data_IF_310166170798
#
_entry.id   IF_310166170798
#
_cell.length_a   1.000
_cell.length_b   1.000
_cell.length_c   1.000
_cell.angle_alpha   90.00
_cell.angle_beta   90.00
_cell.angle_gamma   90.00
#
_symmetry.space_group_name_H-M   'P 1'
#
loop_
_entity.id
_entity.type
_entity.pdbx_description
1 polymer ?
#
# COMPACT_ATOMS: atom_id res chain seq x y z
N UNK A 1 26.77 -31.48 19.02
CA UNK A 1 25.17 -31.17 20.03
C UNK A 1 24.14 -31.67 18.97
N UNK A 2 23.38 -32.58 19.84
CA UNK A 2 21.83 -32.61 19.13
C UNK A 2 21.09 -31.02 18.41
N UNK A 3 20.57 -30.82 17.58
CA UNK A 3 19.79 -29.92 17.14
C UNK A 3 18.46 -29.64 18.05
N UNK A 4 18.13 -28.70 18.69
CA UNK A 4 16.90 -28.22 19.45
C UNK A 4 16.23 -27.18 18.63
N UNK A 5 14.73 -27.85 18.26
CA UNK A 5 13.59 -26.67 18.17
C UNK A 5 12.83 -26.55 18.65
N UNK A 6 12.49 -25.25 18.87
CA UNK A 6 11.49 -24.37 19.98
C UNK A 6 9.98 -23.98 19.10
N UNK A 7 9.21 -24.62 19.20
CA UNK A 7 7.77 -23.66 18.17
C UNK A 7 7.05 -22.79 19.60
N UNK A 8 6.76 -21.68 19.08
CA UNK A 8 5.71 -20.91 19.84
C UNK A 8 5.03 -20.07 18.90
N UNK A 9 3.84 -19.86 19.34
CA UNK A 9 2.76 -19.15 19.02
C UNK A 9 2.92 -17.34 19.40
N UNK A 10 2.95 -16.20 18.03
CA UNK A 10 2.39 -14.90 18.86
C UNK A 10 1.09 -14.85 18.14
N UNK A 11 0.26 -14.62 18.28
CA UNK A 11 -1.25 -14.30 17.48
C UNK A 11 -1.41 -14.82 16.76
N UNK A 12 -0.85 -15.04 14.88
CA UNK A 12 -1.40 -15.91 14.29
C UNK A 12 -0.35 -16.31 13.39
N UNK A 13 0.67 -16.26 14.01
CA UNK A 13 1.83 -16.48 13.36
C UNK A 13 3.04 -17.87 13.70
N UNK A 14 3.19 -18.84 13.73
CA UNK A 14 3.87 -19.60 14.23
C UNK A 14 5.46 -19.56 14.09
N UNK A 15 6.26 -18.99 15.49
CA UNK A 15 7.54 -19.05 15.10
C UNK A 15 8.17 -20.18 15.70
N UNK A 16 9.30 -20.87 14.56
CA UNK A 16 10.11 -21.40 14.75
C UNK A 16 11.79 -21.06 14.81
N UNK A 17 12.32 -21.16 16.49
CA UNK A 17 13.96 -21.57 16.72
C UNK A 17 14.55 -22.65 16.58
N UNK A 18 15.57 -22.70 16.10
CA UNK A 18 16.11 -23.63 15.98
C UNK A 18 17.54 -23.14 16.30
N UNK A 19 18.16 -24.45 17.87
CA UNK A 19 19.85 -23.77 18.19
C UNK A 19 20.66 -25.11 17.72
N UNK A 20 21.52 -24.74 16.60
CA UNK A 20 22.50 -25.33 16.28
C UNK A 20 23.88 -25.25 15.79
N UNK A 21 25.10 -26.07 15.87
CA UNK A 21 26.29 -25.48 15.63
C UNK A 21 26.58 -24.79 15.72
N UNK A 22 25.91 -23.91 17.57
CA UNK A 22 26.14 -22.31 18.07
C UNK A 22 25.56 -21.57 17.21
N UNK A 23 24.90 -21.66 16.39
CA UNK A 23 23.78 -20.07 15.96
C UNK A 23 22.58 -20.84 16.31
N UNK A 24 21.54 -19.70 17.09
CA UNK A 24 20.26 -19.10 16.90
C UNK A 24 19.62 -19.02 15.69
N UNK A 25 18.87 -20.30 15.18
CA UNK A 25 17.91 -19.12 13.85
C UNK A 25 16.40 -19.26 14.48
N UNK A 26 15.80 -18.01 14.16
CA UNK A 26 14.63 -18.07 14.49
C UNK A 26 13.68 -17.68 13.17
N UNK A 27 12.35 -18.21 12.36
CA UNK A 27 11.56 -17.95 11.67
C UNK A 27 10.74 -17.28 12.17
N UNK A 28 9.99 -16.18 11.77
CA UNK A 28 8.92 -15.35 12.17
C UNK A 28 8.29 -14.93 10.63
N UNK A 29 7.71 -15.86 10.17
CA UNK A 29 7.35 -15.38 8.80
C UNK A 29 7.64 -15.54 7.60
N UNK A 30 7.97 -14.52 6.88
CA UNK A 30 9.08 -13.88 5.74
C UNK A 30 10.71 -13.50 6.49
N UNK A 31 10.70 -13.42 7.85
CA UNK A 31 11.95 -12.67 8.25
C UNK A 31 12.27 -14.01 8.77
N UNK A 32 13.85 -14.50 8.88
CA UNK A 32 14.82 -14.81 9.37
C UNK A 32 16.21 -14.32 9.94
N UNK A 33 16.01 -14.74 11.69
CA UNK A 33 17.16 -14.05 12.21
C UNK A 33 18.20 -15.27 12.63
N UNK A 34 19.59 -14.72 12.44
CA UNK A 34 20.69 -15.87 11.98
C UNK A 34 21.62 -14.88 13.76
N UNK A 35 21.32 -15.56 14.43
CA UNK A 35 22.59 -15.32 15.91
C UNK A 35 23.44 -16.13 15.90
N UNK A 36 24.56 -15.59 16.30
CA UNK A 36 25.96 -16.56 16.93
C UNK A 36 25.76 -16.54 18.03
N UNK A 37 25.41 -17.54 18.88
CA UNK A 37 25.13 -17.58 20.23
C UNK A 37 26.45 -17.05 21.51
N UNK A 38 27.86 -16.90 20.53
CA UNK A 38 28.67 -16.87 21.36
C UNK A 38 28.99 -15.30 21.20
N UNK A 39 28.19 -14.42 20.26
CA UNK A 39 27.89 -13.07 20.10
C UNK A 39 27.31 -12.69 20.88
N UNK A 40 26.26 -13.16 21.68
CA UNK A 40 25.26 -12.47 22.51
C UNK A 40 26.10 -12.14 23.75
N UNK A 41 25.37 -10.45 23.76
CA UNK A 41 25.42 -10.00 24.70
C UNK A 41 24.89 -9.49 26.34
N UNK A 42 23.69 -9.52 25.58
CA UNK A 42 22.78 -9.53 26.57
C UNK A 42 21.31 -10.00 26.36
N UNK A 43 20.26 -10.90 27.53
CA UNK A 43 19.53 -11.46 27.23
C UNK A 43 18.15 -10.67 28.33
N UNK A 44 17.29 -10.75 27.86
CA UNK A 44 15.85 -10.33 28.88
C UNK A 44 14.83 -10.94 28.36
N UNK A 45 13.90 -11.58 29.27
CA UNK A 45 13.19 -12.17 29.00
C UNK A 45 11.51 -11.12 29.93
N UNK A 46 10.52 -10.54 29.41
CA UNK A 46 9.72 -9.66 29.57
C UNK A 46 8.44 -10.31 29.76
N UNK A 47 8.13 -11.44 30.80
CA UNK A 47 6.91 -12.07 30.90
C UNK A 47 5.96 -11.35 32.12
N UNK A 48 5.83 -9.92 32.08
CA UNK A 48 4.66 -9.37 32.78
C UNK A 48 3.07 -9.85 32.53
N UNK A 49 2.63 -10.50 33.51
CA UNK A 49 1.12 -11.07 33.49
C UNK A 49 0.03 -10.28 32.43
N UNK A 50 0.17 -8.81 32.72
CA UNK A 50 -0.52 -8.11 32.13
C UNK A 50 -0.47 -7.25 30.55
N UNK A 51 0.68 -8.18 30.13
CA UNK A 51 0.37 -8.24 28.75
C UNK A 51 0.34 -9.75 28.29
N UNK A 52 -0.49 -9.82 27.15
CA UNK A 52 -1.17 -11.45 26.87
C UNK A 52 0.23 -11.81 25.53
N UNK A 53 1.14 -11.47 25.46
CA UNK A 53 2.49 -12.07 25.25
C UNK A 53 3.78 -11.53 26.44
N UNK A 54 4.93 -13.25 26.46
CA UNK A 54 6.13 -12.86 27.18
C UNK A 54 6.99 -12.47 25.64
N UNK A 55 8.19 -11.32 25.81
CA UNK A 55 9.24 -11.06 25.03
C UNK A 55 10.11 -11.18 25.80
N UNK A 56 11.10 -11.98 24.02
CA UNK A 56 12.32 -12.29 24.35
C UNK A 56 13.17 -11.33 23.93
N UNK A 57 14.25 -10.58 24.49
CA UNK A 57 15.15 -9.62 23.88
C UNK A 57 16.44 -10.17 23.74
N UNK A 58 17.17 -10.40 22.78
CA UNK A 58 18.62 -10.81 22.36
C UNK A 58 19.52 -9.57 22.32
N UNK A 59 20.39 -9.02 22.77
CA UNK A 59 21.46 -8.03 21.90
C UNK A 59 23.13 -8.80 21.91
N UNK A 60 23.17 -8.63 20.66
CA UNK A 60 24.36 -9.44 19.97
C UNK A 60 25.45 -8.88 18.82
N UNK A 61 26.35 -8.92 18.99
CA UNK A 61 27.15 -8.66 17.80
C UNK A 61 27.51 -8.93 16.77
N UNK A 62 27.23 -8.17 15.56
CA UNK A 62 27.34 -9.25 14.30
C UNK A 62 28.54 -8.91 13.76
N UNK A 63 28.66 -9.85 12.72
CA UNK A 63 29.88 -10.06 11.74
C UNK A 63 31.02 -8.82 11.83
N UNK A 64 30.40 -8.01 11.55
CA UNK A 64 30.89 -6.32 11.61
C UNK A 64 31.13 -5.78 13.38
N UNK A 65 30.78 -6.38 13.86
CA UNK A 65 30.97 -5.90 15.81
C UNK A 65 30.10 -4.89 15.93
N UNK A 66 29.10 -5.05 15.22
CA UNK A 66 28.35 -3.60 15.45
C UNK A 66 27.06 -4.41 16.41
N UNK A 67 26.61 -3.67 17.25
CA UNK A 67 25.52 -4.51 18.67
C UNK A 67 24.30 -4.06 18.13
N UNK A 68 23.35 -5.50 17.71
CA UNK A 68 22.07 -5.25 17.01
C UNK A 68 21.24 -6.03 17.80
N UNK A 69 19.94 -6.21 18.11
CA UNK A 69 19.14 -6.59 18.66
C UNK A 69 18.09 -7.41 17.62
N UNK A 70 17.78 -8.89 18.73
CA UNK A 70 16.58 -9.31 18.18
C UNK A 70 15.01 -9.73 19.40
N UNK A 71 14.07 -9.33 18.48
CA UNK A 71 12.72 -9.39 19.67
C UNK A 71 11.98 -10.35 19.09
N UNK A 72 12.13 -11.65 19.73
CA UNK A 72 11.26 -12.55 19.94
C UNK A 72 9.89 -12.71 20.59
N UNK A 73 8.92 -12.38 20.13
CA UNK A 73 7.58 -12.64 20.95
C UNK A 73 6.76 -14.09 20.96
N UNK A 74 5.87 -14.13 22.37
CA UNK A 74 5.32 -15.32 21.77
C UNK A 74 4.04 -15.10 22.95
N UNK A 75 2.82 -15.69 22.76
CA UNK A 75 1.36 -15.26 23.21
C UNK A 75 1.81 -16.34 24.91
N UNK A 76 1.14 -15.43 26.16
CA UNK A 76 1.34 -15.82 27.62
C UNK A 76 1.55 -17.49 27.78
N UNK A 77 0.28 -18.25 27.33
CA UNK A 77 0.25 -19.72 28.03
C UNK A 77 1.87 -20.15 26.82
N UNK A 78 2.61 -19.96 26.06
CA UNK A 78 3.29 -20.64 25.32
C UNK A 78 4.87 -20.56 26.13
N UNK A 79 4.94 -22.00 25.99
CA UNK A 79 6.73 -22.44 26.88
C UNK A 79 7.35 -22.73 25.99
N UNK A 80 7.02 -22.71 24.53
CA UNK A 80 8.48 -22.85 23.42
C UNK A 80 9.54 -21.41 23.85
N UNK A 81 9.45 -20.27 24.09
CA UNK A 81 9.84 -18.85 23.89
C UNK A 81 11.00 -19.01 25.31
N UNK A 82 10.00 -19.48 26.66
CA UNK A 82 10.76 -20.00 27.66
C UNK A 82 11.03 -20.76 27.70
N UNK A 83 11.59 -22.01 27.03
CA UNK A 83 12.29 -23.19 26.52
C UNK A 83 13.51 -22.53 25.95
N UNK A 84 13.24 -21.77 24.89
CA UNK A 84 14.46 -21.08 24.72
C UNK A 84 14.94 -20.25 24.93
N UNK A 85 14.95 -19.76 26.12
CA UNK A 85 15.62 -18.44 26.42
C UNK A 85 16.86 -19.31 27.48
N UNK A 86 16.11 -20.30 28.45
CA UNK A 86 16.42 -20.88 29.45
C UNK A 86 17.46 -21.67 28.43
N UNK A 87 17.60 -22.27 27.51
CA UNK A 87 18.75 -23.17 26.73
C UNK A 87 19.65 -21.96 26.28
N UNK A 88 19.27 -20.65 26.22
CA UNK A 88 20.35 -19.53 25.84
C UNK A 88 21.17 -19.24 26.83
N UNK A 89 20.70 -19.43 28.05
CA UNK A 89 21.15 -19.05 29.68
C UNK A 89 21.85 -20.46 29.97
N UNK A 90 21.86 -21.52 29.32
CA UNK A 90 22.16 -22.41 29.89
C UNK A 90 23.42 -22.54 29.31
N UNK A 91 23.81 -21.96 28.04
CA UNK A 91 25.06 -21.84 27.18
C UNK A 91 25.50 -20.28 27.67
N UNK A 92 25.28 -19.68 28.23
CA UNK A 92 25.59 -18.16 28.31
C UNK A 92 24.99 -18.11 29.44
N UNK A 93 25.17 -18.34 30.82
CA UNK A 93 24.64 -17.47 31.90
C UNK A 93 24.67 -16.19 32.28
N UNK A 94 26.02 -15.69 32.07
CA UNK A 94 26.66 -14.31 32.31
C UNK A 94 25.57 -12.88 31.44
N UNK A 95 24.98 -13.76 30.43
CA UNK A 95 24.09 -12.41 29.80
C UNK A 95 22.72 -12.15 30.06
N UNK A 96 22.29 -13.12 31.20
CA UNK A 96 20.68 -12.88 31.80
C UNK A 96 20.71 -11.38 32.33
N UNK A 97 19.54 -10.68 32.10
CA UNK A 97 19.36 -9.48 32.66
C UNK A 97 18.22 -9.78 33.76
N UNK A 98 17.71 -10.92 34.25
CA UNK A 98 17.06 -11.25 35.05
C UNK A 98 16.81 -10.64 36.82
N UNK A 99 17.69 -9.80 37.02
CA UNK A 99 17.85 -8.98 37.99
C UNK A 99 17.91 -7.35 37.94
N UNK A 100 17.26 -7.01 36.67
CA UNK A 100 17.21 -5.89 36.67
C UNK A 100 15.52 -5.37 36.11
N UNK A 101 15.07 -4.70 36.86
CA UNK A 101 14.03 -3.57 36.38
C UNK A 101 13.54 -3.87 34.81
N UNK A 102 12.16 -3.98 34.53
CA UNK A 102 12.23 -3.61 33.08
C UNK A 102 13.07 -2.47 32.46
N UNK A 103 12.42 -1.33 33.07
CA UNK A 103 12.87 0.11 32.42
C UNK A 103 14.52 0.23 32.35
N UNK A 104 15.18 -0.35 33.57
CA UNK A 104 16.81 -0.29 33.58
C UNK A 104 17.34 -1.86 32.38
N UNK A 105 16.65 -3.23 32.01
CA UNK A 105 17.09 -3.85 31.20
C UNK A 105 16.70 -3.35 29.82
N UNK A 106 15.75 -2.55 29.69
CA UNK A 106 15.56 -1.57 28.10
C UNK A 106 16.87 -0.78 28.19
N UNK A 107 17.04 0.02 28.91
CA UNK A 107 17.82 1.02 28.83
C UNK A 107 19.29 0.32 28.47
N UNK A 108 19.55 -0.75 29.08
CA UNK A 108 20.94 -1.56 29.47
C UNK A 108 21.08 -2.35 27.33
N UNK A 109 19.54 -2.88 27.34
CA UNK A 109 19.82 -3.32 25.66
C UNK A 109 19.91 -2.34 24.24
N UNK A 110 19.72 -1.14 25.19
CA UNK A 110 19.85 0.22 24.23
C UNK A 110 17.82 0.09 23.17
N UNK A 111 16.74 -0.91 24.44
CA UNK A 111 16.16 -0.98 23.29
C UNK A 111 14.72 -0.21 24.16
N UNK A 112 13.48 0.27 23.62
CA UNK A 112 12.23 0.81 24.03
C UNK A 112 11.33 -0.16 24.46
N UNK A 113 10.59 -0.15 25.24
CA UNK A 113 9.32 -1.34 25.75
C UNK A 113 8.72 -1.37 24.01
N UNK A 114 8.42 -2.12 23.48
CA UNK A 114 7.23 -2.35 22.08
C UNK A 114 6.20 -1.19 22.54
N UNK A 115 6.01 -0.06 21.86
CA UNK A 115 5.04 0.74 21.77
C UNK A 115 3.64 0.25 20.88
N UNK A 116 2.67 -0.37 21.40
CA UNK A 116 1.75 -1.37 21.07
C UNK A 116 0.78 0.04 20.70
N UNK A 117 1.18 1.42 21.08
CA UNK A 117 -0.01 2.66 21.05
C UNK A 117 0.76 3.53 19.44
N UNK A 118 2.25 2.64 18.85
CA UNK A 118 2.55 2.81 17.87
C UNK A 118 1.70 2.01 16.66
N UNK A 119 1.01 1.09 16.38
CA UNK A 119 0.16 0.33 15.63
C UNK A 119 -0.82 0.96 15.17
N UNK A 120 -1.81 1.27 15.80
CA UNK A 120 -2.93 2.54 15.71
C UNK A 120 -2.48 3.83 14.91
N UNK A 121 -1.29 4.39 15.12
CA UNK A 121 -0.05 5.56 14.81
C UNK A 121 -0.50 5.39 13.13
N UNK A 122 0.81 3.86 13.30
CA UNK A 122 1.18 3.83 11.70
C UNK A 122 -0.05 3.49 10.85
N UNK A 123 -0.85 2.77 11.01
CA UNK A 123 -2.45 1.92 10.12
C UNK A 123 -3.33 3.52 10.38
N UNK A 124 -3.35 4.32 10.99
CA UNK A 124 -4.24 6.35 11.10
C UNK A 124 -2.85 6.86 9.55
N UNK A 125 -1.42 7.05 10.42
CA UNK A 125 -0.60 7.25 9.05
C UNK A 125 -1.33 6.70 7.44
N UNK A 126 -1.00 5.75 7.87
CA UNK A 126 -1.29 4.69 6.32
C UNK A 126 -2.91 5.34 5.70
N UNK A 127 -3.61 5.12 7.11
CA UNK A 127 -5.28 5.80 6.09
C UNK A 127 -5.50 6.74 5.34
N UNK A 128 -4.28 8.05 6.49
CA UNK A 128 -4.91 9.27 6.44
C UNK A 128 -3.76 9.44 4.47
N UNK A 129 -2.98 8.51 4.05
CA UNK A 129 -2.10 8.76 2.94
C UNK A 129 -3.11 7.90 1.99
N UNK A 130 -3.82 6.89 2.14
CA UNK A 130 -4.72 6.38 1.38
C UNK A 130 -6.30 7.46 0.88
N UNK A 131 -6.45 8.21 2.04
CA UNK A 131 -7.54 8.89 1.80
C UNK A 131 -7.32 10.21 1.05
N UNK A 132 -6.08 10.85 1.27
CA UNK A 132 -4.98 11.80 0.72
C UNK A 132 -5.11 11.45 -1.25
N UNK A 133 -4.72 9.78 -1.54
CA UNK A 133 -5.01 9.62 -2.83
C UNK A 133 -6.10 9.14 -3.05
N UNK A 134 -6.97 8.90 -2.58
CA UNK A 134 -8.34 8.83 -2.91
C UNK A 134 -9.35 10.57 -3.03
N UNK A 135 -8.80 11.22 -2.88
CA UNK A 135 -9.32 12.66 -3.12
C UNK A 135 -9.74 12.96 -4.97
N UNK A 136 -9.08 12.69 -5.61
CA UNK A 136 -9.49 12.93 -6.64
C UNK A 136 -11.18 12.04 -7.15
N UNK A 137 -10.97 10.96 -6.66
CA UNK A 137 -12.66 10.17 -6.29
C UNK A 137 -13.49 10.72 -5.52
N UNK A 138 -13.19 11.61 -4.56
CA UNK A 138 -13.95 12.25 -3.78
C UNK A 138 -14.89 13.64 -4.52
N UNK A 139 -13.89 14.22 -5.48
CA UNK A 139 -13.81 15.60 -6.18
C UNK A 139 -14.73 15.43 -7.55
N UNK A 140 -14.33 14.18 -8.42
CA UNK A 140 -15.60 14.29 -8.70
C UNK A 140 -16.92 13.51 -8.58
N UNK A 141 -16.89 12.42 -7.75
CA UNK A 141 -17.86 12.10 -6.94
C UNK A 141 -18.80 13.20 -6.22
N UNK A 142 -18.23 14.35 -5.71
CA UNK A 142 -18.86 15.43 -5.13
C UNK A 142 -19.43 16.31 -6.51
N UNK A 143 -18.86 15.84 -7.25
CA UNK A 143 -19.54 17.01 -9.18
C UNK A 143 -20.91 16.04 -9.66
N UNK A 144 -22.19 17.06 -8.56
CA UNK A 144 -23.19 16.52 -9.66
C UNK A 144 -23.52 17.43 -10.96
N UNK A 145 -23.11 18.05 -11.38
CA UNK A 145 -22.75 19.21 -12.73
C UNK A 145 -22.72 17.96 -13.91
N UNK A 146 -23.22 18.54 -15.18
CA UNK A 146 -23.11 17.89 -16.35
C UNK A 146 -22.11 19.15 -16.86
N UNK A 147 -21.20 19.46 -17.63
CA UNK A 147 -20.96 20.20 -18.58
C UNK A 147 -21.00 20.02 -20.23
N UNK A 148 -21.86 20.47 -21.02
CA UNK A 148 -22.05 19.86 -22.31
C UNK A 148 -20.89 21.11 -23.31
N UNK A 149 -20.41 20.43 -24.25
CA UNK A 149 -18.80 21.58 -24.88
C UNK A 149 -19.08 20.68 -25.95
N UNK A 150 -19.00 21.39 -27.08
CA UNK A 150 -18.16 21.35 -28.43
C UNK A 150 -16.63 21.26 -28.42
N UNK A 151 -16.17 20.11 -29.24
CA UNK A 151 -14.30 19.77 -29.33
C UNK A 151 -13.58 21.25 -29.52
N UNK A 152 -14.51 21.93 -29.73
CA UNK A 152 -13.78 23.09 -29.88
C UNK A 152 -13.44 24.44 -28.97
N UNK A 153 -14.20 24.18 -28.18
CA UNK A 153 -13.96 24.74 -26.58
C UNK A 153 -12.76 24.22 -25.80
N UNK A 154 -12.30 23.16 -26.53
CA UNK A 154 -10.82 22.62 -25.96
C UNK A 154 -9.72 23.03 -26.09
N UNK A 155 -9.68 23.82 -27.51
CA UNK A 155 -8.31 24.47 -28.44
C UNK A 155 -8.24 25.66 -27.55
N UNK A 156 -8.43 26.40 -26.50
CA UNK A 156 -7.87 27.33 -25.72
C UNK A 156 -8.33 26.88 -24.02
N UNK A 157 -7.48 27.58 -23.65
CA UNK A 157 -7.40 27.08 -22.07
C UNK A 157 -8.87 27.39 -21.49
N UNK A 158 -9.20 26.12 -21.60
CA UNK A 158 -10.68 25.91 -20.72
C UNK A 158 -10.52 25.62 -19.46
N UNK A 159 -11.47 26.11 -18.90
CA UNK A 159 -11.94 25.45 -17.29
C UNK A 159 -13.23 25.11 -17.20
N UNK A 160 -13.61 23.94 -17.15
CA UNK A 160 -15.65 23.40 -17.67
C UNK A 160 -15.49 23.40 -15.93
N UNK A 161 -16.79 23.93 -16.11
CA UNK A 161 -17.76 24.23 -14.68
C UNK A 161 -17.99 23.05 -14.06
N UNK A 162 -18.02 22.22 -14.86
CA UNK A 162 -18.09 20.49 -13.95
C UNK A 162 -17.20 19.32 -14.74
N UNK A 163 -16.63 18.64 -14.31
CA UNK A 163 -15.58 17.55 -14.47
C UNK A 163 -16.38 16.49 -15.64
N UNK A 164 -17.68 16.46 -14.83
CA UNK A 164 -18.52 15.15 -16.11
C UNK A 164 -18.82 16.16 -16.93
N UNK A 165 -18.36 15.33 -18.25
CA UNK A 165 -18.33 15.94 -19.51
C UNK A 165 -19.30 15.08 -20.48
N UNK A 166 -19.82 16.14 -21.60
CA UNK A 166 -20.60 15.79 -22.53
C UNK A 166 -20.59 16.63 -23.63
N UNK A 167 -19.68 15.40 -24.61
CA UNK A 167 -18.61 15.91 -25.71
C UNK A 167 -19.12 15.78 -26.99
N UNK A 168 -19.41 17.02 -27.70
CA UNK A 168 -20.03 17.04 -29.41
C UNK A 168 -18.87 17.42 -30.59
N UNK A 169 -19.08 16.88 -31.24
CA UNK A 169 -18.10 16.75 -32.59
C UNK A 169 -16.93 15.95 -32.86
N UNK A 170 -16.39 15.60 -31.84
CA UNK A 170 -14.90 14.86 -31.59
C UNK A 170 -14.61 14.21 -32.99
N UNK A 171 -14.04 13.93 -33.70
CA UNK A 171 -13.97 12.73 -34.41
C UNK A 171 -12.43 12.39 -33.72
N UNK A 172 -12.07 10.61 -34.00
CA UNK A 172 -11.29 9.51 -33.98
C UNK A 172 -10.65 8.82 -34.13
N UNK A 173 -9.47 9.43 -34.66
CA UNK A 173 -8.61 8.20 -35.55
C UNK A 173 -8.03 7.16 -34.53
N UNK A 174 -8.72 5.95 -34.97
CA UNK A 174 -8.62 4.62 -33.74
C UNK A 174 -7.19 4.31 -34.78
N UNK A 175 -7.12 4.14 -35.76
CA UNK A 175 -5.07 4.04 -35.87
C UNK A 175 -4.72 4.51 -35.35
N UNK A 176 -4.51 5.65 -34.71
CA UNK A 176 -3.59 5.83 -34.04
C UNK A 176 -3.69 5.21 -32.26
N UNK A 177 -4.53 4.72 -31.78
CA UNK A 177 -4.83 4.56 -30.40
C UNK A 177 -4.04 4.04 -30.15
N UNK A 178 -4.00 3.52 -28.85
CA UNK A 178 -2.81 2.90 -27.83
C UNK A 178 -3.96 1.96 -26.65
N UNK A 179 -3.68 0.89 -26.96
CA UNK A 179 -4.29 -0.44 -25.94
C UNK A 179 -2.97 -1.11 -24.64
N UNK A 180 -3.73 -0.52 -23.83
CA UNK A 180 -2.36 -1.36 -22.75
C UNK A 180 -3.45 -2.77 -21.97
N UNK A 181 -2.99 -3.75 -21.36
CA UNK A 181 -3.79 -4.06 -20.67
C UNK A 181 -3.72 -4.28 -19.01
N UNK A 182 -4.50 -4.04 -18.25
CA UNK A 182 -3.87 -3.53 -16.80
C UNK A 182 -4.70 -5.06 -16.02
N UNK A 183 -3.79 -5.61 -15.97
CA UNK A 183 -4.13 -6.99 -14.85
C UNK A 183 -3.74 -8.47 -15.18
N UNK A 184 -3.82 -9.29 -14.63
CA UNK A 184 -3.53 -10.69 -14.80
C UNK A 184 -3.95 -11.83 -15.56
N UNK A 185 -4.01 -12.40 -16.10
CA UNK A 185 -4.81 -13.28 -17.43
C UNK A 185 -5.09 -12.61 -18.83
N UNK A 186 -5.69 -13.60 -19.71
CA UNK A 186 -6.10 -12.90 -20.71
C UNK A 186 -7.65 -12.20 -21.09
N UNK A 187 -8.11 -11.94 -20.27
CA UNK A 187 -9.27 -11.73 -20.29
C UNK A 187 -9.30 -9.62 -21.40
N UNK A 188 -10.09 -9.99 -21.76
CA UNK A 188 -10.55 -8.65 -22.88
C UNK A 188 -11.28 -7.87 -21.96
N UNK A 189 -11.96 -8.10 -20.95
CA UNK A 189 -12.18 -6.72 -20.43
C UNK A 189 -11.21 -6.09 -19.54
N UNK A 190 -9.87 -6.69 -19.61
CA UNK A 190 -8.68 -5.84 -18.97
C UNK A 190 -8.10 -5.11 -19.85
N UNK A 191 -8.73 -5.08 -20.90
CA UNK A 191 -8.07 -3.62 -22.27
C UNK A 191 -8.52 -2.39 -22.01
N UNK A 192 -7.49 -1.75 -22.14
CA UNK A 192 -7.72 0.07 -21.63
C UNK A 192 -7.63 0.36 -23.02
N UNK A 193 -8.54 1.50 -23.55
CA UNK A 193 -7.84 1.71 -24.97
C UNK A 193 -8.00 3.31 -24.56
N UNK A 194 -7.20 3.98 -25.50
CA UNK A 194 -6.52 5.47 -25.52
C UNK A 194 -7.11 6.10 -27.03
N UNK A 195 -7.73 6.93 -27.14
CA UNK A 195 -7.94 7.69 -28.87
C UNK A 195 -7.96 8.64 -28.80
N UNK A 196 -6.79 9.11 -29.67
CA UNK A 196 -7.28 11.18 -29.50
C UNK A 196 -8.66 11.85 -29.68
N UNK A 197 -9.22 12.92 -28.95
CA UNK A 197 -10.36 13.15 -29.78
C UNK A 197 -10.33 14.45 -30.51
N UNK A 198 -9.93 14.56 -31.66
CA UNK A 198 -9.79 15.61 -32.32
C UNK A 198 -10.76 16.59 -33.29
N UNK A 199 -10.56 18.27 -33.40
CA UNK A 199 -11.65 18.52 -33.89
C UNK A 199 -11.73 18.14 -35.74
N UNK A 200 -12.92 17.87 -36.43
CA UNK A 200 -12.73 17.26 -37.88
C UNK A 200 -11.85 17.88 -38.78
N UNK A 201 -10.90 19.22 -38.22
CA UNK A 201 -9.97 19.58 -39.51
C UNK A 201 -8.77 19.56 -38.38
N UNK A 202 -8.79 18.89 -37.95
CA UNK A 202 -7.02 17.77 -37.61
C UNK A 202 -6.44 17.06 -38.07
N UNK A 203 -4.84 17.71 -38.00
CA UNK A 203 -4.55 17.07 -39.06
C UNK A 203 -3.21 16.33 -38.80
N UNK A 204 -2.52 15.49 -39.09
CA UNK A 204 -1.38 14.94 -38.03
C UNK A 204 -0.12 16.01 -38.11
N UNK A 205 0.53 15.32 -37.04
CA UNK A 205 1.75 16.57 -36.39
C UNK A 205 0.94 18.00 -35.81
N UNK A 206 -0.39 18.04 -35.74
CA UNK A 206 -0.80 19.03 -34.60
C UNK A 206 -1.01 18.25 -33.57
N UNK A 207 -0.63 18.95 -32.44
CA UNK A 207 -0.64 18.87 -31.00
C UNK A 207 -2.69 17.89 -30.59
N UNK A 208 -2.26 17.24 -29.66
CA UNK A 208 -3.67 16.78 -29.02
C UNK A 208 -3.72 17.23 -28.22
N UNK A 209 -5.21 17.69 -28.01
CA UNK A 209 -5.50 18.62 -26.37
C UNK A 209 -6.14 17.49 -25.64
N UNK A 210 -7.05 16.60 -26.18
CA UNK A 210 -7.90 15.64 -25.62
C UNK A 210 -7.41 13.99 -25.87
N UNK A 211 -7.60 13.28 -24.84
CA UNK A 211 -7.95 11.50 -25.07
C UNK A 211 -8.56 11.34 -24.61
N UNK A 212 -9.41 10.39 -25.14
CA UNK A 212 -10.95 9.39 -24.76
C UNK A 212 -9.81 7.99 -24.11
N UNK A 213 -10.20 8.05 -23.12
CA UNK A 213 -10.07 6.37 -22.44
C UNK A 213 -11.55 5.67 -22.48
N UNK A 214 -11.35 3.94 -22.28
CA UNK A 214 -12.45 3.47 -22.53
C UNK A 214 -11.81 2.15 -22.37
N UNK A 215 -13.13 0.78 -22.15
CA UNK A 215 -12.80 -0.28 -22.14
C UNK A 215 -12.93 -0.40 -23.72
N UNK A 216 -12.26 -1.63 -24.21
CA UNK A 216 -12.17 -2.50 -25.73
C UNK A 216 -13.65 -2.77 -25.71
N UNK A 217 -14.49 -3.58 -24.67
CA UNK A 217 -15.82 -3.74 -25.21
C UNK A 217 -16.64 -2.41 -25.12
N UNK A 218 -16.15 -1.09 -25.50
CA UNK A 218 -17.48 0.21 -25.33
C UNK A 218 -16.96 0.20 -26.87
N UNK A 219 -15.84 -0.09 -27.64
CA UNK A 219 -15.40 0.17 -28.79
C UNK A 219 -16.55 0.78 -29.56
N UNK A 220 -17.28 -0.11 -30.22
CA UNK A 220 -18.83 -0.09 -30.95
C UNK A 220 -19.74 0.59 -30.65
N UNK A 221 -19.88 1.21 -29.45
CA UNK A 221 -20.78 2.29 -28.80
C UNK A 221 -19.83 3.87 -29.11
N UNK A 222 -18.60 3.69 -28.81
CA UNK A 222 -17.83 4.57 -29.07
C UNK A 222 -18.19 5.47 -30.11
N UNK A 223 -17.86 4.12 -31.48
CA UNK A 223 -17.64 4.69 -32.87
C UNK A 223 -18.82 4.97 -33.49
N UNK A 224 -19.92 4.63 -32.83
CA UNK A 224 -21.40 4.85 -33.38
C UNK A 224 -22.20 6.44 -32.00
N UNK A 225 -21.27 6.39 -31.19
CA UNK A 225 -21.86 7.68 -30.63
C UNK A 225 -21.50 9.36 -31.12
N UNK A 226 -23.01 10.46 -31.21
CA UNK A 226 -22.48 11.53 -31.68
C UNK A 226 -22.26 12.50 -30.33
N UNK A 227 -22.03 11.50 -29.45
CA UNK A 227 -21.95 12.87 -28.09
C UNK A 227 -20.97 11.27 -26.92
N UNK A 228 -20.18 11.87 -26.77
CA UNK A 228 -19.71 11.29 -25.65
C UNK A 228 -19.38 11.73 -24.21
N UNK A 229 -19.77 10.95 -23.63
CA UNK A 229 -20.15 11.45 -22.02
C UNK A 229 -19.19 10.37 -20.98
N UNK A 230 -18.61 11.34 -20.12
CA UNK A 230 -17.52 10.92 -19.22
C UNK A 230 -16.84 11.92 -18.50
N UNK A 231 -15.80 11.37 -17.53
CA UNK A 231 -15.39 12.34 -16.63
C UNK A 231 -14.06 13.21 -16.97
N UNK A 232 -13.96 13.95 -16.84
CA UNK A 232 -12.50 14.78 -17.06
C UNK A 232 -11.70 14.88 -16.08
N UNK A 233 -10.60 13.52 -16.14
CA UNK A 233 -9.42 13.24 -15.42
C UNK A 233 -8.41 14.13 -15.25
N UNK A 234 -8.92 15.29 -14.60
CA UNK A 234 -7.75 16.81 -14.12
C UNK A 234 -7.20 17.18 -13.02
N UNK A 235 -7.77 16.11 -12.00
CA UNK A 235 -7.48 16.69 -10.31
C UNK A 235 -5.97 16.23 -10.09
N UNK A 236 -4.88 17.02 -9.76
CA UNK A 236 -3.35 16.67 -8.86
C UNK A 236 -2.38 16.18 -9.96
N UNK A 237 -2.47 14.55 -9.62
CA UNK A 237 -1.65 13.51 -10.44
C UNK A 237 -2.47 13.03 -11.62
N UNK A 238 -4.05 13.05 -11.86
CA UNK A 238 -4.69 12.25 -12.55
C UNK A 238 -4.53 13.24 -14.35
N UNK A 239 -4.49 12.38 -15.23
CA UNK A 239 -4.22 13.04 -16.59
C UNK A 239 -3.44 11.68 -17.22
N UNK A 240 -2.71 12.35 -18.61
CA UNK A 240 -2.35 11.39 -19.46
C UNK A 240 -1.10 11.11 -18.38
N UNK A 241 -0.49 10.34 -18.59
CA UNK A 241 0.65 9.37 -17.56
C UNK A 241 2.08 9.62 -18.75
N UNK A 242 3.12 10.25 -17.70
CA UNK A 242 4.22 10.02 -18.98
C UNK A 242 4.93 8.51 -19.61
N UNK A 243 4.59 7.57 -19.42
CA UNK A 243 4.24 6.65 -20.39
C UNK A 243 3.41 6.39 -21.36
N UNK A 244 2.05 7.01 -21.34
CA UNK A 244 0.77 7.05 -21.87
C UNK A 244 1.50 8.06 -23.29
N UNK A 245 2.35 9.35 -22.73
CA UNK A 245 2.37 10.31 -23.46
C UNK A 245 3.85 9.64 -24.68
N UNK A 246 4.46 8.62 -23.81
CA UNK A 246 5.56 8.07 -24.91
C UNK A 246 4.89 7.30 -25.77
N UNK A 247 3.43 6.31 -25.65
CA UNK A 247 3.26 5.56 -25.84
C UNK A 247 2.37 6.53 -27.50
N UNK A 248 2.02 7.40 -27.49
CA UNK A 248 1.52 7.80 -28.23
C UNK A 248 2.34 8.98 -29.18
N UNK A 249 3.51 9.87 -28.60
CA UNK A 249 4.38 9.60 -29.90
C UNK A 249 5.35 8.88 -30.06
N UNK A 250 5.54 7.47 -30.13
CA UNK A 250 5.89 5.84 -30.84
C UNK A 250 5.12 6.12 -31.95
N UNK A 251 3.50 6.26 -31.87
CA UNK A 251 2.19 6.29 -32.95
C UNK A 251 2.72 7.59 -34.11
N UNK A 252 3.50 8.43 -33.66
CA UNK A 252 3.56 9.52 -34.24
C UNK A 252 2.52 11.06 -33.62
N UNK A 253 1.88 10.64 -32.53
CA UNK A 253 1.19 11.46 -32.22
C UNK A 253 1.73 12.59 -30.60
N UNK A 254 2.06 13.64 -31.04
CA UNK A 254 2.15 15.00 -30.23
C UNK A 254 1.16 15.06 -29.46
N UNK A 255 1.09 14.82 -27.80
CA UNK A 255 0.23 15.16 -27.26
C UNK A 255 0.42 16.68 -26.74
N UNK A 256 -0.76 17.90 -26.47
CA UNK A 256 -0.37 18.80 -25.74
C UNK A 256 -0.11 19.07 -24.46
N UNK A 257 0.94 19.52 -23.95
CA UNK A 257 1.65 19.45 -22.86
C UNK A 257 0.16 19.80 -21.54
N UNK A 258 -0.95 20.34 -21.88
CA UNK A 258 -2.12 20.92 -21.11
C UNK A 258 -2.90 19.82 -21.53
N UNK A 259 -2.73 18.24 -21.88
CA UNK A 259 -3.63 17.74 -22.66
C UNK A 259 -3.89 16.67 -22.01
N UNK A 260 -5.82 16.89 -21.76
CA UNK A 260 -6.30 16.43 -21.05
C UNK A 260 -6.83 15.12 -21.35
N UNK A 261 -7.47 13.92 -20.35
CA UNK A 261 -7.99 12.81 -20.52
C UNK A 261 -9.47 12.73 -19.46
N UNK A 262 -10.10 11.95 -20.63
CA UNK A 262 -11.37 12.31 -20.65
C UNK A 262 -12.13 10.16 -20.16
N UNK A 263 -12.37 10.05 -19.68
CA UNK A 263 -12.92 8.71 -19.16
C UNK A 263 -14.37 8.39 -19.36
N UNK A 264 -14.96 7.52 -20.71
CA UNK A 264 -16.14 7.25 -21.14
C UNK A 264 -16.47 6.48 -20.61
N UNK A 265 -17.82 6.40 -19.86
CA UNK A 265 -19.16 5.68 -19.46
C UNK A 265 -18.90 5.83 -18.19
N UNK A 266 -18.19 6.76 -17.36
CA UNK A 266 -18.01 6.29 -15.69
C UNK A 266 -18.99 7.63 -15.36
N UNK A 267 -19.72 7.58 -14.49
CA UNK A 267 -20.28 8.37 -13.49
C UNK A 267 -19.19 9.07 -12.17
N UNK A 268 -19.22 9.99 -12.05
CA UNK A 268 -18.78 10.66 -10.76
C UNK A 268 -19.27 10.25 -9.73
N UNK A 269 -20.29 9.22 -9.77
CA UNK A 269 -21.12 8.57 -8.40
C UNK A 269 -20.63 7.36 -7.95
N UNK A 270 -19.54 6.73 -9.53
CA UNK A 270 -19.23 5.79 -9.16
C UNK A 270 -17.88 5.93 -8.70
N UNK A 271 -17.15 6.93 -8.89
CA UNK A 271 -15.66 7.12 -8.35
C UNK A 271 -16.29 7.37 -6.77
N UNK A 272 -17.09 8.21 -6.13
CA UNK A 272 -17.80 8.41 -4.99
C UNK A 272 -17.95 6.52 -3.90
N UNK A 273 -18.53 5.91 -4.67
CA UNK A 273 -18.63 4.45 -4.11
C UNK A 273 -17.48 3.85 -4.22
N UNK A 274 -16.45 4.01 -4.67
CA UNK A 274 -14.62 3.29 -5.04
C UNK A 274 -14.35 4.11 -3.64
N UNK A 275 -14.39 5.36 -3.91
CA UNK A 275 -13.38 5.60 -2.32
C UNK A 275 -13.99 5.21 -1.36
N UNK A 276 -15.10 5.74 -0.89
CA UNK A 276 -16.15 4.92 0.34
C UNK A 276 -15.69 3.57 0.26
N UNK A 277 -15.69 2.58 -0.68
CA UNK A 277 -15.18 1.12 -0.20
C UNK A 277 -14.20 0.75 0.09
N UNK A 278 -12.93 1.24 -0.52
CA UNK A 278 -11.74 1.19 -0.38
C UNK A 278 -11.37 1.95 1.20
N UNK A 279 -12.07 3.42 1.05
CA UNK A 279 -12.01 3.77 3.08
C UNK A 279 -12.37 2.59 3.76
N UNK A 280 -13.47 2.18 3.90
CA UNK A 280 -14.48 1.70 4.36
C UNK A 280 -13.46 0.42 4.92
N UNK A 281 -12.94 -0.56 3.88
CA UNK A 281 -11.94 -1.70 3.97
C UNK A 281 -10.96 -0.96 5.07
N UNK A 282 -9.99 0.33 5.08
CA UNK A 282 -9.25 0.13 5.50
C UNK A 282 -9.59 1.02 6.86
N UNK A 283 -10.87 1.71 7.29
CA UNK A 283 -11.28 1.89 8.71
C UNK A 283 -11.60 0.98 9.60
N UNK A 284 -12.19 -0.14 9.27
CA UNK A 284 -12.72 -1.10 9.85
C UNK A 284 -11.30 -2.08 10.75
N UNK A 285 -10.27 -2.47 10.09
CA UNK A 285 -9.06 -2.87 11.27
C UNK A 285 -8.28 -1.43 12.06
N UNK A 286 -8.44 -0.56 11.36
CA UNK A 286 -8.09 0.83 12.43
C UNK A 286 -8.98 0.99 13.57
N UNK A 287 -10.09 0.64 13.25
CA UNK A 287 -11.07 0.72 14.33
C UNK A 287 -11.22 0.13 15.56
N UNK A 288 -10.80 -1.43 14.66
CA UNK A 288 -10.84 -2.29 15.80
C UNK A 288 -9.34 -2.55 16.55
N UNK A 289 -8.62 -2.85 15.72
CA UNK A 289 -7.18 -2.06 16.69
C UNK A 289 -7.46 -1.42 17.23
N UNK A 290 -7.58 -0.21 17.30
CA UNK A 290 -7.86 1.06 18.44
C UNK A 290 -8.64 0.55 19.66
N UNK A 291 -9.64 -0.11 19.38
CA UNK A 291 -10.50 -0.63 20.11
C UNK A 291 -10.12 -1.86 21.14
N UNK A 292 -9.62 -2.45 20.88
CA UNK A 292 -9.13 -4.05 20.93
C UNK A 292 -7.55 -3.16 22.13
N UNK A 293 -7.25 -1.91 21.77
CA UNK A 293 -5.99 -1.71 22.75
C UNK A 293 -6.45 -0.51 23.46
N UNK A 294 -7.53 -0.29 23.56
CA UNK A 294 -8.11 1.03 24.17
C UNK A 294 -8.87 0.09 25.77
N UNK A 295 -9.45 -0.99 25.02
CA UNK A 295 -10.17 -2.09 25.87
C UNK A 295 -8.97 -2.78 26.43
N UNK A 296 -7.63 -3.17 26.78
CA UNK A 296 -7.00 -3.76 26.90
C UNK A 296 -6.11 -2.70 27.89
N UNK A 297 -5.97 -1.28 27.62
CA UNK A 297 -5.22 -0.15 28.28
C UNK A 297 -6.26 0.37 29.73
N UNK A 298 -7.00 -0.25 29.93
CA UNK A 298 -8.28 0.40 30.87
C UNK A 298 -8.48 -1.00 32.32
N UNK A 299 -8.12 -2.09 31.59
CA UNK A 299 -7.57 -3.07 32.82
C UNK A 299 -6.52 -3.69 33.07
N UNK A 300 -5.54 -2.72 32.81
CA UNK A 300 -4.38 -2.69 33.43
C UNK A 300 -4.12 -1.25 34.09
#
# INVERSE_FOLDING_TARGET
MADKIYQFQYTVLMIEARISDGFLTARMGLKQLHIDIDSIEHVYLDNRKHRDSVELIISYYDKRKTLRRARLFSDHEETGLMELYHEILDRRPKVALVMLDPHEAYLVLGSKPAKWAAIPSVMLGAFVAVALACTPLFIHGTDDGLFEAHIDAFRTEYAPASRNLKITGATFPFDLSVTEKFGVGDDPEMLTTWVPMVHPTWVEGQPVELILQFRVRELDAIQNSKSIEGVLRNVWWEGPSGRLTRLFREKGVELSKTAWLVEANVYGRDDLKLAILILSILAVPLIGVTLTLRSRSRLS
#
